data_IF_152165644903
#
_entry.id   IF_152165644903
#
_cell.length_a   1.000
_cell.length_b   1.000
_cell.length_c   1.000
_cell.angle_alpha   90.00
_cell.angle_beta   90.00
_cell.angle_gamma   90.00
#
_symmetry.space_group_name_H-M   'P 1'
#
loop_
_entity.id
_entity.type
_entity.pdbx_description
1 polymer ?
#
# COMPACT_ATOMS: atom_id res chain seq x y z
N UNK A 1 4.41 33.36 4.69
CA UNK A 1 4.50 31.68 4.47
C UNK A 1 3.41 31.10 3.51
N UNK A 2 3.89 30.92 2.27
CA UNK A 2 3.11 30.38 0.88
C UNK A 2 2.77 28.87 1.19
N UNK A 3 1.15 28.68 1.18
CA UNK A 3 0.83 27.75 1.49
C UNK A 3 1.01 26.51 0.55
N UNK A 4 1.17 25.26 1.18
CA UNK A 4 1.85 24.38 0.13
C UNK A 4 0.67 24.06 -0.84
N UNK A 5 1.08 24.22 -1.76
CA UNK A 5 0.57 24.30 -3.58
C UNK A 5 -0.78 22.59 -3.79
N UNK A 6 -1.25 21.52 -2.33
CA UNK A 6 -0.79 20.64 -3.24
C UNK A 6 -2.85 20.55 -2.35
N UNK A 7 -3.54 20.47 -3.81
CA UNK A 7 -4.97 20.65 -3.61
C UNK A 7 -5.69 19.12 -3.20
N UNK A 8 -5.23 18.19 -3.62
CA UNK A 8 -5.59 16.58 -3.81
C UNK A 8 -4.44 15.86 -2.86
N UNK A 9 -4.68 14.92 -2.01
CA UNK A 9 -4.28 13.83 -2.10
C UNK A 9 -4.74 12.90 -2.52
N UNK A 10 -4.15 11.38 -3.00
CA UNK A 10 -4.29 10.03 -3.24
C UNK A 10 -3.56 8.80 -2.74
N UNK A 11 -4.70 8.32 -1.87
CA UNK A 11 -3.51 6.88 -1.20
C UNK A 11 -3.53 6.05 -2.11
N UNK A 12 -2.83 5.32 -3.29
CA UNK A 12 -2.90 4.13 -3.60
C UNK A 12 -2.10 2.87 -2.88
N UNK A 13 -2.76 1.94 -2.96
CA UNK A 13 -2.64 0.89 -1.83
C UNK A 13 -2.60 -0.38 -2.50
N UNK A 14 -1.05 -0.99 -2.73
CA UNK A 14 -0.78 -2.63 -2.89
C UNK A 14 -0.87 -3.29 -2.27
N UNK A 15 -0.38 -4.84 -2.17
CA UNK A 15 -0.57 -5.60 -0.91
C UNK A 15 1.07 -6.21 -1.20
N UNK A 16 0.94 -6.81 -0.19
CA UNK A 16 2.07 -7.65 0.40
C UNK A 16 4.06 -8.38 -0.53
N UNK A 17 4.45 -7.16 -1.29
CA UNK A 17 6.01 -6.86 -1.52
C UNK A 17 6.46 -6.02 -0.68
N UNK A 18 7.59 -6.73 -0.52
CA UNK A 18 9.05 -5.30 0.22
C UNK A 18 9.75 -4.67 -1.05
N UNK A 19 10.61 -3.57 -0.35
CA UNK A 19 11.07 -2.65 -1.14
C UNK A 19 11.91 -3.51 -2.24
N UNK A 20 12.97 -4.39 -0.59
CA UNK A 20 13.60 -5.26 -2.06
C UNK A 20 12.88 -6.13 -3.16
N UNK A 21 11.91 -6.47 -2.79
CA UNK A 21 11.64 -7.11 -3.87
C UNK A 21 10.95 -6.85 -5.36
N UNK A 22 10.83 -5.55 -5.60
CA UNK A 22 10.25 -4.45 -5.75
C UNK A 22 11.65 -3.79 -6.79
N UNK A 23 12.38 -3.04 -5.95
CA UNK A 23 13.11 -1.81 -6.36
C UNK A 23 14.62 -2.39 -6.49
N UNK A 24 15.11 -3.59 -6.61
CA UNK A 24 16.57 -4.33 -6.77
C UNK A 24 17.36 -3.32 -8.27
N UNK A 25 16.74 -2.92 -9.02
CA UNK A 25 16.81 -2.06 -10.50
C UNK A 25 16.78 -0.43 -9.86
N UNK A 26 17.26 -0.04 -8.75
CA UNK A 26 16.89 0.83 -8.00
C UNK A 26 18.66 1.07 -7.22
N UNK A 27 19.26 0.38 -6.71
CA UNK A 27 20.55 0.05 -6.55
C UNK A 27 21.24 0.64 -6.71
N UNK A 28 22.04 0.75 -8.08
CA UNK A 28 22.64 1.69 -9.21
C UNK A 28 22.23 3.58 -8.90
N UNK A 29 21.14 3.72 -8.04
CA UNK A 29 20.91 5.00 -7.63
C UNK A 29 21.06 5.57 -6.04
N UNK A 30 21.84 4.37 -5.40
CA UNK A 30 21.77 4.80 -4.05
C UNK A 30 20.74 4.46 -3.43
N UNK A 31 19.56 3.47 -3.27
CA UNK A 31 18.67 3.41 -2.99
C UNK A 31 18.98 1.54 -2.00
N UNK A 32 18.58 1.69 -0.80
CA UNK A 32 18.85 1.02 0.03
C UNK A 32 18.15 -0.51 -0.02
N UNK A 33 18.59 -1.01 -0.67
CA UNK A 33 17.60 -2.51 -0.96
C UNK A 33 18.96 -3.67 -1.57
N UNK A 34 18.47 -4.80 -1.01
CA UNK A 34 19.00 -5.68 -1.76
C UNK A 34 19.63 -6.22 -2.89
N UNK A 35 20.95 -6.25 -3.20
CA UNK A 35 21.25 -6.51 -4.65
C UNK A 35 21.71 -8.00 -5.23
N UNK A 36 21.74 -8.80 -4.09
CA UNK A 36 22.02 -10.26 -4.52
C UNK A 36 21.22 -11.72 -4.20
N UNK A 37 20.24 -10.95 -4.12
CA UNK A 37 18.57 -11.94 -3.72
C UNK A 37 18.13 -12.63 -5.21
N UNK A 38 18.08 -13.78 -5.26
CA UNK A 38 17.22 -14.85 -6.91
C UNK A 38 16.72 -13.73 -6.94
N UNK A 39 16.16 -13.92 -8.55
CA UNK A 39 15.32 -13.15 -9.38
C UNK A 39 14.40 -14.33 -9.55
N UNK A 40 13.14 -13.84 -9.06
CA UNK A 40 12.25 -14.54 -9.69
C UNK A 40 11.20 -14.45 -10.52
N UNK A 41 10.27 -15.11 -10.96
CA UNK A 41 9.43 -15.49 -11.87
C UNK A 41 8.41 -14.39 -11.77
N UNK A 42 7.52 -13.38 -12.91
CA UNK A 42 6.27 -12.98 -12.81
C UNK A 42 5.20 -13.95 -13.04
N UNK A 43 4.08 -13.98 -13.10
CA UNK A 43 3.74 -14.10 -11.23
C UNK A 43 4.24 -14.72 -10.32
N UNK A 44 4.49 -14.62 -9.02
CA UNK A 44 5.25 -15.18 -8.22
C UNK A 44 4.39 -16.63 -7.68
N UNK A 45 5.33 -17.78 -7.83
CA UNK A 45 5.01 -19.13 -7.43
C UNK A 45 3.55 -19.00 -6.11
N UNK A 46 3.86 -18.04 -5.32
CA UNK A 46 3.20 -18.59 -3.82
C UNK A 46 2.87 -17.23 -2.90
N UNK A 47 1.53 -17.13 -2.45
CA UNK A 47 1.90 -16.15 -1.26
C UNK A 47 2.77 -16.53 -0.28
N UNK A 48 3.65 -15.81 0.22
CA UNK A 48 3.83 -16.03 1.51
C UNK A 48 3.51 -15.87 2.78
N UNK A 49 3.84 -16.49 3.88
CA UNK A 49 3.27 -16.56 5.21
C UNK A 49 3.78 -14.95 5.39
N UNK A 50 2.35 -14.18 5.60
CA UNK A 50 2.24 -12.43 6.15
C UNK A 50 1.66 -12.67 7.70
N UNK A 51 1.20 -14.02 8.32
CA UNK A 51 0.11 -13.97 9.35
C UNK A 51 1.64 -13.19 10.24
N UNK A 52 0.91 -12.92 11.70
CA UNK A 52 1.64 -12.58 12.71
C UNK A 52 2.09 -13.81 13.75
N UNK A 53 1.82 -15.32 13.31
CA UNK A 53 2.13 -16.39 13.77
C UNK A 53 3.94 -16.05 12.67
N UNK A 54 4.11 -16.27 11.29
CA UNK A 54 5.04 -16.18 10.36
C UNK A 54 6.12 -14.93 11.21
N UNK A 55 5.12 -13.60 11.08
CA UNK A 55 6.69 -12.85 11.73
C UNK A 55 7.04 -13.55 13.20
N UNK A 56 6.09 -13.45 14.18
CA UNK A 56 7.04 -14.11 15.11
C UNK A 56 8.03 -15.49 15.37
N UNK A 57 7.84 -16.47 14.06
CA UNK A 57 8.67 -17.21 13.78
C UNK A 57 10.02 -16.83 12.95
N UNK A 58 9.49 -15.89 12.13
CA UNK A 58 11.11 -15.22 11.84
C UNK A 58 11.75 -14.47 13.20
N UNK A 59 10.99 -13.73 13.70
CA UNK A 59 11.93 -12.84 14.67
C UNK A 59 12.80 -14.31 15.83
N UNK A 60 11.55 -15.03 16.12
CA UNK A 60 12.49 -15.66 17.07
C UNK A 60 13.61 -17.44 16.23
N UNK A 61 13.77 -16.81 14.97
CA UNK A 61 14.95 -17.73 14.13
C UNK A 61 14.54 -18.84 13.84
N UNK A 62 13.01 -19.37 13.99
CA UNK A 62 12.23 -20.44 13.54
C UNK A 62 11.94 -20.68 12.15
N UNK A 63 11.90 -19.45 11.53
CA UNK A 63 11.44 -19.28 10.17
C UNK A 63 12.00 -18.04 9.52
N UNK A 64 13.19 -18.95 7.97
CA UNK A 64 13.93 -17.84 7.40
C UNK A 64 12.58 -17.12 6.33
N UNK A 65 12.57 -15.90 6.17
CA UNK A 65 12.09 -15.11 5.06
C UNK A 65 12.52 -15.53 3.82
N UNK A 66 11.27 -15.39 2.85
CA UNK A 66 12.22 -16.01 1.11
C UNK A 66 12.54 -14.36 0.86
N UNK A 67 13.49 -14.71 0.53
CA UNK A 67 14.53 -13.62 -0.31
C UNK A 67 14.48 -13.95 -1.87
N UNK A 68 13.77 -13.17 -2.20
CA UNK A 68 13.49 -12.79 -3.43
C UNK A 68 13.42 -11.90 -4.05
N UNK A 69 13.57 -11.08 -5.30
CA UNK A 69 13.10 -10.22 -5.97
C UNK A 69 12.54 -10.45 -7.77
N UNK A 70 11.89 -9.47 -8.04
CA UNK A 70 11.59 -9.18 -9.25
C UNK A 70 12.86 -8.44 -10.09
N UNK A 71 13.24 -8.90 -11.26
CA UNK A 71 13.67 -7.73 -12.14
C UNK A 71 12.90 -6.52 -12.35
N UNK A 72 13.46 -5.39 -11.50
CA UNK A 72 12.62 -3.62 -11.61
C UNK A 72 12.58 -3.41 -12.90
N UNK A 73 13.63 -3.32 -13.58
CA UNK A 73 14.08 -2.28 -15.06
C UNK A 73 12.51 -3.20 -15.72
N UNK A 74 11.93 -5.00 -15.97
CA UNK A 74 11.18 -5.47 -17.10
C UNK A 74 10.09 -5.79 -16.38
N UNK A 75 9.77 -6.33 -15.45
CA UNK A 75 8.54 -6.23 -14.43
C UNK A 75 8.03 -4.90 -14.22
N UNK A 76 8.69 -4.33 -13.22
CA UNK A 76 8.17 -3.06 -12.58
C UNK A 76 9.02 -1.50 -13.10
N UNK A 77 9.18 -1.25 -14.54
CA UNK A 77 9.45 0.38 -14.89
C UNK A 77 8.45 1.71 -14.66
N UNK A 78 7.49 1.49 -14.38
CA UNK A 78 6.19 2.55 -13.87
C UNK A 78 7.27 2.72 -12.26
N UNK A 79 7.22 1.58 -11.14
CA UNK A 79 7.52 1.89 -9.88
C UNK A 79 8.63 2.20 -9.62
N UNK A 80 9.84 2.21 -10.86
CA UNK A 80 11.02 2.73 -11.02
C UNK A 80 11.27 3.99 -11.51
N UNK A 81 10.27 4.21 -12.84
CA UNK A 81 10.40 5.57 -12.88
C UNK A 81 9.35 6.65 -11.26
N UNK A 82 8.47 5.82 -10.74
CA UNK A 82 7.79 6.76 -10.01
C UNK A 82 9.22 7.20 -8.76
N UNK A 83 9.85 6.07 -8.72
CA UNK A 83 11.04 6.15 -7.52
C UNK A 83 11.89 7.06 -8.03
N UNK A 84 12.78 7.33 -9.48
CA UNK A 84 13.77 8.07 -9.57
C UNK A 84 12.75 9.78 -10.14
N UNK A 85 11.87 9.65 -10.30
CA UNK A 85 10.60 10.96 -10.19
C UNK A 85 10.47 11.69 -9.42
N UNK A 86 10.10 10.70 -8.34
CA UNK A 86 9.49 11.16 -7.02
C UNK A 86 10.41 11.31 -5.51
N UNK A 87 9.49 10.76 -4.64
CA UNK A 87 10.07 10.72 -3.54
C UNK A 87 9.93 8.89 -3.31
N UNK A 88 10.91 8.37 -2.30
CA UNK A 88 10.77 7.22 -2.43
C UNK A 88 11.47 6.97 -1.09
N UNK A 89 10.35 6.86 -0.23
CA UNK A 89 10.93 6.45 1.13
C UNK A 89 11.40 4.45 1.58
N UNK A 90 12.58 4.53 1.02
CA UNK A 90 13.21 3.22 0.97
C UNK A 90 13.25 2.50 2.51
N UNK A 91 13.40 3.15 3.96
CA UNK A 91 13.00 2.33 4.95
C UNK A 91 11.60 2.78 5.39
N UNK A 92 11.23 2.92 4.72
CA UNK A 92 9.45 2.43 5.16
C UNK A 92 9.03 1.22 5.45
N UNK A 93 8.39 0.80 6.76
CA UNK A 93 8.36 -0.27 7.00
C UNK A 93 6.49 -0.38 7.27
N UNK A 94 5.86 -1.75 7.02
CA UNK A 94 4.78 -1.66 7.93
C UNK A 94 4.59 -1.47 9.22
N UNK A 95 3.40 -0.91 9.80
CA UNK A 95 3.36 -0.31 11.09
C UNK A 95 3.30 -1.90 11.99
N UNK A 96 3.05 -2.93 11.43
CA UNK A 96 2.61 -4.14 12.30
C UNK A 96 3.34 -5.45 11.26
N UNK A 97 4.05 -6.13 11.68
CA UNK A 97 4.04 -7.06 11.32
C UNK A 97 3.51 -8.24 11.51
N UNK A 98 2.52 -8.32 10.46
CA UNK A 98 1.08 -8.93 10.23
C UNK A 98 0.49 -9.14 9.12
N UNK A 99 -1.01 -9.78 9.10
CA UNK A 99 -1.51 -9.59 7.82
C UNK A 99 -1.61 -7.92 7.51
N UNK A 100 -2.75 -8.10 6.25
CA UNK A 100 -2.89 -6.62 5.77
C UNK A 100 -4.19 -5.59 6.73
N UNK A 101 -4.92 -6.44 7.00
CA UNK A 101 -6.17 -5.94 7.78
C UNK A 101 -5.58 -4.99 8.69
N UNK A 102 -5.04 -5.49 9.56
CA UNK A 102 -4.33 -4.48 10.78
C UNK A 102 -4.01 -2.98 10.21
N UNK A 103 -2.91 -3.71 9.07
CA UNK A 103 -1.92 -2.53 8.39
C UNK A 103 -3.02 -1.20 7.76
N UNK A 104 -3.92 -2.30 6.87
CA UNK A 104 -4.68 -0.97 6.11
C UNK A 104 -5.80 -0.21 7.18
N UNK A 105 -6.20 -0.61 8.64
CA UNK A 105 -6.38 0.21 9.24
C UNK A 105 -5.69 1.11 10.15
N UNK A 106 -4.30 0.63 9.95
CA UNK A 106 -3.13 1.74 10.97
C UNK A 106 -3.11 3.27 9.17
N UNK A 107 -3.45 2.54 8.41
CA UNK A 107 -3.09 3.52 7.11
C UNK A 107 -4.62 4.66 7.02
N UNK A 108 -5.80 3.75 7.19
CA UNK A 108 -7.37 4.93 7.42
C UNK A 108 -7.44 5.76 9.11
N UNK A 109 -6.59 5.37 9.83
CA UNK A 109 -7.52 5.77 11.46
C UNK A 109 -6.12 5.61 12.06
N UNK A 110 -4.40 5.56 12.03
CA UNK A 110 -3.64 5.64 12.62
C UNK A 110 -3.85 4.69 13.81
N UNK A 111 -4.38 3.57 13.81
CA UNK A 111 -4.43 2.91 14.92
C UNK A 111 -5.26 1.27 14.32
N UNK A 112 -5.27 -0.13 14.66
CA UNK A 112 -5.89 -1.14 14.78
C UNK A 112 -6.40 -1.39 15.91
N UNK A 113 -7.37 -2.29 15.48
CA UNK A 113 -7.78 -2.97 17.01
C UNK A 113 -7.48 -4.64 16.96
N UNK A 114 -7.10 -4.86 16.01
CA UNK A 114 -6.46 -6.07 15.80
C UNK A 114 -5.62 -6.54 15.02
N UNK A 115 -5.16 -7.66 15.32
CA UNK A 115 -3.70 -8.27 14.92
C UNK A 115 -3.49 -9.30 13.81
N UNK A 116 -4.79 -9.68 13.90
CA UNK A 116 -5.13 -10.42 12.03
C UNK A 116 -6.07 -9.98 11.33
N UNK A 117 -6.30 -10.93 9.92
CA UNK A 117 -7.28 -10.74 9.57
C UNK A 117 -8.67 -11.32 10.16
N UNK A 118 -9.58 -10.15 9.92
CA UNK A 118 -11.08 -11.30 10.47
C UNK A 118 -11.61 -12.12 9.44
N UNK A 119 -12.33 -13.25 10.24
CA UNK A 119 -12.55 -14.73 9.11
C UNK A 119 -13.65 -14.11 8.26
N UNK A 120 -13.47 -14.30 6.79
CA UNK A 120 -14.24 -14.03 6.00
C UNK A 120 -15.39 -15.07 6.25
N UNK A 121 -15.60 -16.09 6.92
CA UNK A 121 -17.13 -16.70 7.08
C UNK A 121 -18.03 -16.23 7.77
N UNK A 122 -17.39 -15.00 8.88
CA UNK A 122 -17.86 -14.72 10.13
C UNK A 122 -18.88 -13.07 9.40
N UNK A 123 -19.53 -12.43 10.14
CA UNK A 123 -19.99 -10.94 9.79
C UNK A 123 -18.62 -10.25 9.73
N UNK A 124 -18.93 -9.19 8.34
CA UNK A 124 -17.42 -8.48 9.37
C UNK A 124 -17.07 -7.52 10.56
N UNK A 125 -16.47 -7.51 10.97
CA UNK A 125 -16.50 -6.72 12.47
C UNK A 125 -16.65 -5.21 12.14
N UNK A 126 -16.94 -4.48 12.83
CA UNK A 126 -17.41 -2.94 12.82
C UNK A 126 -16.47 -2.22 14.20
N UNK A 127 -15.24 -1.54 14.00
CA UNK A 127 -15.17 -0.97 15.32
C UNK A 127 -15.27 0.46 15.13
N UNK A 128 -15.78 1.05 16.42
CA UNK A 128 -15.93 2.21 16.78
C UNK A 128 -14.44 3.50 17.17
N UNK A 129 -14.32 3.90 15.92
CA UNK A 129 -12.64 4.25 16.00
C UNK A 129 -12.81 5.00 15.19
N UNK A 130 -11.76 6.48 15.37
CA UNK A 130 -11.44 7.65 14.38
C UNK A 130 -10.66 7.15 13.09
N UNK A 131 -11.00 7.93 12.27
CA UNK A 131 -10.14 7.68 10.85
C UNK A 131 -9.93 9.00 10.05
N UNK A 132 -9.14 8.97 9.08
CA UNK A 132 -8.93 10.25 8.31
C UNK A 132 -10.22 10.66 7.38
N UNK A 133 -10.70 9.84 6.71
CA UNK A 133 -12.29 10.10 6.67
C UNK A 133 -13.20 10.81 7.19
N UNK A 134 -13.25 10.01 8.29
CA UNK A 134 -13.88 10.63 9.35
C UNK A 134 -13.99 12.04 9.33
N UNK A 135 -13.00 12.62 10.35
CA UNK A 135 -11.92 13.50 10.59
C UNK A 135 -12.50 14.51 9.14
N UNK A 136 -12.50 14.45 7.64
CA UNK A 136 -12.39 14.96 6.93
C UNK A 136 -13.95 15.17 6.49
N UNK A 137 -14.77 14.49 6.71
CA UNK A 137 -16.30 14.71 6.94
C UNK A 137 -16.64 16.04 8.24
N UNK A 138 -15.84 15.79 9.34
CA UNK A 138 -16.01 17.13 10.77
C UNK A 138 -15.50 18.06 10.55
N UNK A 139 -14.86 18.15 9.05
CA UNK A 139 -13.78 19.27 9.09
C UNK A 139 -14.28 19.84 7.12
N UNK A 140 -15.47 19.75 6.86
CA UNK A 140 -15.99 19.75 5.53
C UNK A 140 -15.34 19.32 4.58
N UNK A 141 -13.98 18.85 4.57
CA UNK A 141 -13.11 18.32 3.36
C UNK A 141 -13.86 17.24 2.45
N UNK A 142 -13.86 17.22 1.33
CA UNK A 142 -14.73 16.53 0.45
C UNK A 142 -13.36 15.44 0.50
N UNK A 143 -13.98 13.78 0.31
CA UNK A 143 -13.33 12.59 0.42
C UNK A 143 -13.91 11.26 -0.14
N UNK A 144 -13.44 10.34 -0.46
CA UNK A 144 -14.15 9.32 -1.57
C UNK A 144 -12.78 8.37 -1.26
N UNK A 145 -13.72 6.81 -0.47
CA UNK A 145 -12.74 5.65 -0.65
C UNK A 145 -13.27 4.53 -1.84
N UNK A 146 -12.45 4.68 -2.95
CA UNK A 146 -12.78 3.90 -4.28
C UNK A 146 -12.07 2.32 -3.05
N UNK A 147 -13.07 1.54 -3.01
CA UNK A 147 -12.54 0.41 -2.08
C UNK A 147 -12.45 -0.90 -2.92
N UNK A 148 -11.56 -2.02 -1.92
CA UNK A 148 -11.96 -3.30 -2.75
C UNK A 148 -13.06 -3.79 -2.73
N UNK A 149 -13.55 -5.08 -2.56
CA UNK A 149 -14.49 -5.52 -2.65
C UNK A 149 -15.65 -6.20 -1.44
N UNK A 150 -16.61 -5.76 -1.41
CA UNK A 150 -17.24 -5.46 0.30
C UNK A 150 -16.84 -4.50 1.11
N UNK A 151 -16.59 -2.95 0.68
CA UNK A 151 -16.13 -1.79 1.18
C UNK A 151 -14.98 -2.02 2.25
N UNK A 152 -13.77 -3.61 1.81
CA UNK A 152 -13.11 -3.18 2.52
C UNK A 152 -11.89 -2.31 2.49
N UNK A 153 -10.62 -1.76 2.95
CA UNK A 153 -10.71 -2.28 4.64
C UNK A 153 -11.72 -0.79 5.01
N UNK A 154 -12.54 -0.10 4.82
CA UNK A 154 -12.74 1.16 5.00
C UNK A 154 -14.79 0.92 5.95
N UNK A 155 -15.15 -0.46 5.52
CA UNK A 155 -16.24 -0.73 6.08
C UNK A 155 -16.34 -1.32 7.44
N UNK A 156 -15.07 -1.33 7.63
CA UNK A 156 -14.80 -1.95 9.17
C UNK A 156 -14.99 -0.84 10.31
N UNK A 157 -15.21 0.45 9.52
CA UNK A 157 -15.05 1.45 10.19
C UNK A 157 -16.61 1.57 10.96
N UNK A 158 -17.14 1.95 11.76
CA UNK A 158 -18.83 2.21 12.43
C UNK A 158 -19.11 3.22 11.56
N UNK A 159 -18.41 4.57 11.62
CA UNK A 159 -18.63 6.24 11.36
C UNK A 159 -18.54 5.99 9.71
N UNK A 160 -17.59 5.11 9.00
CA UNK A 160 -17.84 5.25 7.72
C UNK A 160 -18.87 3.96 6.83
N UNK A 161 -18.97 2.89 7.72
CA UNK A 161 -20.16 1.91 7.04
C UNK A 161 -21.37 2.28 6.16
N UNK A 162 -21.85 2.19 5.25
CA UNK A 162 -22.62 2.44 4.19
C UNK A 162 -22.80 3.85 4.11
N UNK A 163 -21.75 4.45 4.30
CA UNK A 163 -21.36 5.68 3.61
C UNK A 163 -21.50 5.68 2.36
N UNK A 164 -22.12 6.75 1.45
CA UNK A 164 -22.70 6.72 0.02
C UNK A 164 -20.70 7.16 -0.77
N UNK A 165 -19.75 7.70 0.45
CA UNK A 165 -18.36 7.99 -0.01
C UNK A 165 -17.70 6.82 -0.26
N UNK A 166 -18.28 5.40 0.01
CA UNK A 166 -17.43 4.21 -0.28
C UNK A 166 -17.79 3.64 -1.31
N UNK A 167 -17.37 3.74 -2.78
CA UNK A 167 -17.40 3.28 -3.62
C UNK A 167 -16.17 2.34 -4.25
N UNK A 168 -17.37 1.25 -5.42
CA UNK A 168 -16.29 0.56 -6.06
C UNK A 168 -15.17 0.98 -6.63
N UNK A 169 -13.87 -0.06 -6.47
CA UNK A 169 -12.69 0.57 -7.13
C UNK A 169 -12.34 1.28 -8.78
N UNK A 170 -13.39 0.15 -9.32
CA UNK A 170 -13.10 0.29 -10.74
C UNK A 170 -13.93 2.08 -11.15
N UNK A 171 -15.10 2.94 -10.19
CA UNK A 171 -15.34 4.02 -10.37
C UNK A 171 -14.31 5.28 -10.17
N UNK A 172 -13.07 4.62 -9.87
CA UNK A 172 -11.72 5.81 -9.72
C UNK A 172 -11.46 6.30 -11.41
N UNK A 173 -11.34 5.49 -11.82
CA UNK A 173 -10.83 6.02 -13.49
C UNK A 173 -11.61 6.85 -14.06
N UNK A 174 -12.92 6.59 -14.01
CA UNK A 174 -14.00 7.64 -14.30
C UNK A 174 -14.26 8.60 -13.81
N UNK A 175 -14.43 8.75 -12.39
CA UNK A 175 -14.30 10.09 -11.50
C UNK A 175 -13.27 10.86 -11.93
N UNK A 176 -11.97 9.90 -12.01
CA UNK A 176 -10.81 10.98 -12.73
C UNK A 176 -10.70 11.91 -13.66
N UNK A 177 -11.40 10.55 -14.97
CA UNK A 177 -11.56 11.53 -16.15
C UNK A 177 -12.72 12.61 -16.11
N UNK A 178 -13.51 12.16 -15.03
CA UNK A 178 -14.89 13.26 -15.23
C UNK A 178 -14.41 14.36 -14.26
N UNK A 179 -12.95 14.50 -13.70
CA UNK A 179 -12.50 15.76 -13.22
C UNK A 179 -13.54 15.37 -11.33
N UNK A 180 -13.74 14.39 -11.08
CA UNK A 180 -15.02 14.71 -9.93
C UNK A 180 -14.09 13.77 -8.69
N UNK A 181 -12.70 13.56 -9.18
CA UNK A 181 -12.27 13.32 -8.08
C UNK A 181 -11.61 14.20 -6.62
N UNK A 182 -12.40 14.24 -5.54
CA UNK A 182 -12.77 15.02 -4.27
C UNK A 182 -10.67 15.33 -3.82
N UNK A 183 -11.08 15.88 -2.70
CA UNK A 183 -9.51 16.30 -1.67
C UNK A 183 -8.68 15.38 -1.22
N UNK A 184 -9.58 14.26 -1.03
CA UNK A 184 -8.48 12.96 0.05
C UNK A 184 -9.22 11.91 -0.88
N UNK A 185 -8.86 11.32 -1.44
CA UNK A 185 -8.57 9.76 -1.91
C UNK A 185 -8.15 9.11 -1.81
N UNK A 186 -8.94 7.42 -1.26
CA UNK A 186 -8.02 6.70 -0.79
C UNK A 186 -8.54 5.17 -2.44
N UNK A 187 -7.55 4.55 -2.50
CA UNK A 187 -7.53 3.63 -3.54
C UNK A 187 -7.31 2.14 -3.44
N UNK A 188 -8.12 1.03 -2.95
CA UNK A 188 -7.11 -0.16 -3.29
C UNK A 188 -8.41 -0.51 -4.35
N UNK A 189 -7.66 -1.77 -4.81
CA UNK A 189 -7.71 -2.59 -6.07
C UNK A 189 -8.41 -4.04 -5.07
N UNK A 190 -8.91 -4.26 -5.98
CA UNK A 190 -8.82 -6.61 -5.92
C UNK A 190 -8.19 -6.72 -6.80
N UNK A 191 -7.54 -8.19 -5.91
CA UNK A 191 -7.22 -8.77 -7.05
C UNK A 191 -7.37 -9.18 -8.15
N UNK A 192 -6.50 -8.94 -9.90
CA UNK A 192 -5.21 -9.24 -9.19
C UNK A 192 -4.90 -8.07 -9.61
N UNK A 193 -5.94 -7.03 -9.53
CA UNK A 193 -5.16 -5.56 -9.79
C UNK A 193 -4.32 -4.73 -8.02
N UNK A 194 -4.02 -5.56 -7.32
CA UNK A 194 -3.80 -5.37 -5.33
C UNK A 194 -2.54 -5.55 -5.82
N UNK A 195 -2.40 -6.35 -6.36
CA UNK A 195 -0.87 -7.31 -6.58
C UNK A 195 -0.43 -8.28 -5.31
N UNK A 196 -1.25 -8.34 -4.66
CA UNK A 196 -1.68 -9.72 -3.90
C UNK A 196 -0.91 -11.30 -4.60
N UNK A 197 0.39 -11.71 -3.96
CA UNK A 197 0.78 -13.39 -4.98
C UNK A 197 -0.47 -13.80 -4.39
N UNK A 198 -0.93 -14.95 -5.41
CA UNK A 198 0.29 -15.21 -6.61
C UNK A 198 -0.18 -14.40 -7.99
N UNK A 199 -0.72 -13.14 -7.66
CA UNK A 199 -0.91 -12.44 -9.20
C UNK A 199 -0.15 -12.19 -9.77
N UNK A 200 -0.06 -11.64 -10.61
CA UNK A 200 1.10 -11.06 -12.15
C UNK A 200 1.03 -9.55 -11.33
N UNK A 201 2.47 -8.68 -10.95
CA UNK A 201 2.01 -7.30 -10.62
C UNK A 201 2.23 -6.81 -11.56
N UNK A 202 2.67 -6.77 -12.94
CA UNK A 202 1.95 -5.91 -13.86
C UNK A 202 0.90 -5.49 -14.48
N UNK A 203 0.14 -6.40 -13.99
CA UNK A 203 -1.49 -6.03 -14.20
C UNK A 203 -1.76 -4.95 -12.77
N UNK A 204 -1.15 -4.52 -11.98
CA UNK A 204 -1.24 -3.66 -10.45
C UNK A 204 -0.65 -2.83 -10.91
N UNK A 205 0.52 -2.86 -11.75
CA UNK A 205 1.49 -1.73 -12.09
C UNK A 205 0.65 -0.66 -13.04
N UNK A 206 0.15 -1.98 -14.07
CA UNK A 206 -0.76 -1.33 -15.09
C UNK A 206 -1.82 -0.62 -14.50
N UNK A 207 -2.38 -0.68 -13.54
CA UNK A 207 -3.49 -0.35 -13.06
C UNK A 207 -3.33 0.95 -11.92
N UNK A 208 -1.99 0.94 -11.21
CA UNK A 208 -1.69 2.29 -10.62
C UNK A 208 -1.34 3.14 -11.72
N UNK A 209 -0.52 2.75 -12.92
CA UNK A 209 -0.14 3.33 -13.81
C UNK A 209 -1.07 4.81 -14.44
N UNK A 210 -2.02 3.51 -14.84
CA UNK A 210 -3.63 4.08 -15.52
C UNK A 210 -4.57 5.21 -14.57
N UNK A 211 -4.23 4.78 -13.36
CA UNK A 211 -5.41 5.53 -12.08
C UNK A 211 -4.41 7.30 -11.88
N UNK A 212 -2.83 7.09 -11.95
CA UNK A 212 -2.20 8.10 -11.62
C UNK A 212 -2.01 9.01 -13.25
N UNK A 213 -2.48 8.32 -13.81
CA UNK A 213 -2.20 9.83 -15.04
C UNK A 213 -3.42 10.39 -15.51
N UNK A 214 -4.03 9.50 -14.82
CA UNK A 214 -5.69 10.54 -15.28
C UNK A 214 -6.55 11.24 -13.76
N UNK A 215 -5.68 10.75 -12.87
CA UNK A 215 -5.37 11.94 -11.57
C UNK A 215 -4.52 12.70 -11.28
N UNK A 216 -3.35 13.02 -12.17
CA UNK A 216 -2.43 14.41 -12.61
C UNK A 216 -2.40 14.75 -13.99
N UNK A 217 -3.85 14.61 -14.27
CA UNK A 217 -4.92 16.09 -15.59
C UNK A 217 -4.90 16.97 -14.92
N UNK A 218 -4.48 18.42 -15.65
CA UNK A 218 -4.10 19.81 -14.95
C UNK A 218 -4.97 20.47 -14.18
N UNK A 219 -5.03 19.63 -12.58
CA UNK A 219 -4.81 20.95 -11.53
C UNK A 219 -3.70 21.05 -10.70
N UNK A 220 -3.17 22.32 -10.30
CA UNK A 220 -1.81 22.17 -10.30
C UNK A 220 -1.05 22.01 -8.37
N UNK A 221 0.29 21.19 -9.22
CA UNK A 221 1.14 20.66 -8.11
C UNK A 221 0.65 19.79 -6.78
N UNK A 222 1.59 18.76 -7.49
CA UNK A 222 1.70 16.95 -6.24
C UNK A 222 3.11 17.08 -6.28
N UNK A 223 3.08 17.01 -5.01
CA UNK A 223 4.34 16.46 -4.56
C UNK A 223 3.55 14.94 -3.43
N UNK A 224 4.25 13.61 -4.38
CA UNK A 224 4.26 12.22 -3.77
C UNK A 224 2.83 11.52 -3.28
N UNK A 225 3.07 10.22 -3.71
CA UNK A 225 2.25 8.96 -3.51
C UNK A 225 3.57 8.34 -2.75
N UNK A 226 1.99 7.83 -1.64
CA UNK A 226 3.08 7.07 -0.81
C UNK A 226 2.58 5.21 -0.92
N UNK A 227 3.14 4.84 -1.51
CA UNK A 227 2.79 3.40 -1.92
C UNK A 227 3.18 2.75 -0.57
N UNK A 228 2.24 2.19 0.01
CA UNK A 228 2.48 1.65 1.32
C UNK A 228 2.53 0.17 1.12
N UNK A 229 3.86 -0.54 0.98
CA UNK A 229 3.97 -1.75 0.56
C UNK A 229 4.17 -2.32 2.06
N UNK A 230 3.47 -3.11 2.28
CA UNK A 230 3.29 -3.60 3.42
C UNK A 230 4.16 -5.32 3.72
N UNK A 231 5.39 -4.74 4.30
CA UNK A 231 6.47 -6.23 4.12
C UNK A 231 7.60 -5.90 5.03
N UNK A 232 8.06 -6.72 6.30
CA UNK A 232 8.69 -6.32 7.16
C UNK A 232 10.13 -6.62 6.60
N UNK A 233 10.97 -5.58 6.89
CA UNK A 233 12.60 -5.28 6.88
C UNK A 233 12.96 -5.11 8.49
N UNK A 234 13.23 -5.78 9.07
CA UNK A 234 14.51 -5.61 9.83
C UNK A 234 15.96 -6.40 9.60
N UNK A 235 16.62 -5.46 9.17
CA UNK A 235 18.50 -6.20 8.89
C UNK A 235 19.01 -5.50 10.21
N UNK A 236 19.76 -6.16 10.65
CA UNK A 236 20.54 -5.89 11.78
C UNK A 236 21.78 -5.37 10.97
N UNK A 237 22.01 -4.11 10.54
CA UNK A 237 23.92 -3.89 10.36
C UNK A 237 24.81 -3.36 11.62
N UNK A 238 25.52 -4.89 11.80
CA UNK A 238 26.69 -4.47 12.54
C UNK A 238 27.23 -3.36 13.75
N UNK A 239 27.57 -4.31 15.10
CA UNK A 239 28.36 -3.53 15.66
C UNK A 239 27.70 -3.37 17.41
N UNK A 240 28.00 -4.91 17.90
CA UNK A 240 28.34 -5.13 19.68
C UNK A 240 29.39 -3.81 19.54
N UNK A 241 29.78 -2.89 20.39
CA UNK A 241 31.26 -2.64 20.84
C UNK A 241 31.22 -3.42 21.72
N UNK A 242 32.78 -4.05 21.55
CA UNK A 242 33.44 -4.47 22.84
C UNK A 242 33.88 -3.54 23.45
N UNK A 243 33.65 -3.86 24.95
CA UNK A 243 34.07 -3.28 25.86
C UNK A 243 35.49 -4.95 26.48
#
# INVERSE_FOLDING_TARGET
MAATGVTRVVVMVQENHTTDNYLRGLAPYGVNVATDWPIQPNPPASDQPHDRHAYYRWLSGQHTATHTQFDTDTVLPYYAYLALTGALLENHCSGFGTNSTPNHLLLVGGQTPTLRNPPRSQPAPKWDMPSVPGLASDHGMSWRCYTASRDYPVGFYTQLNGSANLVPSDRFVTDAAAGMLPRLCYLWHDSPRDEHPAADVTIGQNATQHSGSLASMPTPAWPASSISHTANRHHPHDGAPSR
#
